data_IF_858562952200
#
_entry.id   IF_858562952200
#
_cell.length_a   1.000
_cell.length_b   1.000
_cell.length_c   1.000
_cell.angle_alpha   90.00
_cell.angle_beta   90.00
_cell.angle_gamma   90.00
#
_symmetry.space_group_name_H-M   'P 1'
#
loop_
_entity.id
_entity.type
_entity.pdbx_description
1 polymer ?
#
# COMPACT_ATOMS: atom_id res chain seq x y z
N UNK A 1 -5.09 15.14 14.01
CA UNK A 1 -5.27 15.07 12.95
C UNK A 1 -6.13 13.73 12.69
N UNK A 2 -7.53 14.00 11.47
CA UNK A 2 -8.04 13.06 10.64
C UNK A 2 -7.42 12.59 9.74
N UNK A 3 -6.59 11.31 9.15
CA UNK A 3 -5.62 11.35 7.98
C UNK A 3 -6.74 10.69 7.20
N UNK A 4 -7.93 10.15 7.30
CA UNK A 4 -9.17 10.16 7.15
C UNK A 4 -9.41 10.81 6.08
N UNK A 5 -9.77 12.17 6.52
CA UNK A 5 -10.01 12.83 5.70
C UNK A 5 -8.82 13.71 5.03
N UNK A 6 -8.16 12.92 3.99
CA UNK A 6 -7.06 13.71 3.11
C UNK A 6 -7.15 12.50 2.23
N UNK A 7 -7.62 11.33 2.68
CA UNK A 7 -7.49 9.86 1.51
C UNK A 7 -8.97 9.89 0.70
N UNK A 8 -9.05 8.98 -0.61
CA UNK A 8 -10.06 8.52 -0.86
C UNK A 8 -9.92 7.71 -2.10
N UNK A 9 -10.62 6.79 -1.86
CA UNK A 9 -10.87 5.83 -3.11
C UNK A 9 -11.94 5.92 -4.14
N UNK A 10 -12.13 6.09 -5.45
CA UNK A 10 -12.63 6.22 -5.83
C UNK A 10 -12.37 5.16 -7.05
N UNK A 11 -13.62 4.18 -8.21
CA UNK A 11 -13.50 3.36 -8.64
C UNK A 11 -13.33 4.33 -10.36
N UNK A 12 -13.38 5.06 -10.38
CA UNK A 12 -13.09 6.21 -11.69
C UNK A 12 -11.77 6.58 -11.28
N UNK A 13 -10.82 6.97 -9.86
CA UNK A 13 -9.97 6.88 -10.18
C UNK A 13 -8.86 6.29 -9.91
N UNK A 14 -7.60 6.04 -10.85
CA UNK A 14 -7.06 5.24 -10.26
C UNK A 14 -7.15 3.58 -9.82
N UNK A 15 -7.98 3.43 -10.92
CA UNK A 15 -8.89 1.82 -10.28
C UNK A 15 -9.42 1.68 -8.80
N UNK A 16 -9.70 2.36 -8.26
CA UNK A 16 -9.92 2.65 -6.99
C UNK A 16 -9.02 2.74 -5.79
N UNK A 17 -7.74 2.74 -6.32
CA UNK A 17 -7.02 2.94 -5.40
C UNK A 17 -6.94 3.95 -4.70
N UNK A 18 -6.10 4.07 -3.64
CA UNK A 18 -6.36 4.72 -2.33
C UNK A 18 -5.27 6.27 -2.82
N UNK A 19 -6.07 6.96 -2.70
CA UNK A 19 -5.12 8.76 -3.46
C UNK A 19 -5.48 9.60 -2.72
N UNK A 20 -4.35 10.76 -2.80
CA UNK A 20 -4.63 11.76 -1.91
C UNK A 20 -5.33 12.72 -2.55
N UNK A 21 -6.55 13.21 -1.67
CA UNK A 21 -7.83 13.85 -2.34
C UNK A 21 -7.16 15.53 -3.35
N UNK A 22 -7.81 15.57 -4.14
CA UNK A 22 -7.33 16.71 -4.97
C UNK A 22 -6.09 16.68 -5.94
N UNK A 23 -5.66 14.79 -5.85
CA UNK A 23 -4.33 14.89 -6.53
C UNK A 23 -4.70 13.59 -7.25
N UNK A 24 -4.33 13.01 -7.99
CA UNK A 24 -3.76 11.54 -8.58
C UNK A 24 -2.77 10.57 -8.17
N UNK A 25 -2.26 11.20 -6.60
CA UNK A 25 -1.11 10.41 -5.99
C UNK A 25 -1.44 9.61 -5.51
N UNK A 26 -1.07 7.97 -5.98
CA UNK A 26 -1.83 7.17 -4.99
C UNK A 26 -0.87 7.16 -3.38
N UNK A 27 -1.75 6.45 -2.22
CA UNK A 27 -0.53 6.40 -1.54
C UNK A 27 0.41 5.34 -1.08
N UNK A 28 0.26 4.22 -2.07
CA UNK A 28 1.02 3.42 -2.68
C UNK A 28 2.64 4.07 -2.79
N UNK A 29 2.10 5.17 -3.76
CA UNK A 29 3.49 5.77 -4.46
C UNK A 29 4.40 6.28 -3.64
N UNK A 30 3.66 7.36 -2.70
CA UNK A 30 4.24 8.07 -1.46
C UNK A 30 5.03 7.38 -0.39
N UNK A 31 4.48 6.00 0.00
CA UNK A 31 5.06 5.38 0.80
C UNK A 31 6.03 4.28 0.04
N UNK A 32 6.12 4.11 -1.05
CA UNK A 32 7.32 3.02 -1.82
C UNK A 32 8.29 4.46 -2.17
N UNK A 33 8.27 5.91 -2.35
CA UNK A 33 9.23 7.12 -1.91
C UNK A 33 9.53 6.99 -0.41
N UNK A 34 8.77 6.64 0.01
CA UNK A 34 9.52 7.17 1.95
C UNK A 34 10.33 5.56 2.24
N UNK A 35 10.08 4.51 2.36
CA UNK A 35 10.77 3.40 2.54
C UNK A 35 11.68 2.91 1.23
N UNK A 36 11.89 3.73 0.09
CA UNK A 36 13.14 3.32 -0.89
C UNK A 36 13.63 4.31 -0.09
N UNK A 37 14.03 5.26 0.51
CA UNK A 37 14.75 6.52 1.32
C UNK A 37 15.18 5.81 2.40
N UNK A 38 14.36 5.06 2.96
CA UNK A 38 14.88 4.70 4.40
C UNK A 38 14.94 2.85 4.24
N UNK A 39 15.68 2.55 2.91
CA UNK A 39 16.63 1.01 2.22
C UNK A 39 15.74 0.10 2.78
N UNK A 40 14.04 0.43 2.86
CA UNK A 40 13.38 -0.62 3.86
C UNK A 40 12.53 -1.00 2.24
N UNK A 41 12.90 -2.16 1.62
CA UNK A 41 12.48 -3.11 0.41
C UNK A 41 11.93 -4.65 1.35
N UNK A 42 11.29 -4.98 1.55
CA UNK A 42 10.86 -6.19 1.47
C UNK A 42 9.22 -6.61 2.42
N UNK A 43 8.34 -6.67 1.15
CA UNK A 43 7.29 -7.52 1.41
C UNK A 43 7.16 -8.64 1.17
N UNK A 44 7.34 -8.86 2.46
CA UNK A 44 7.87 -10.84 2.59
C UNK A 44 5.88 -11.23 2.66
N UNK A 45 5.24 -11.49 1.71
CA UNK A 45 4.41 -11.99 1.51
C UNK A 45 4.35 -13.31 2.30
N UNK A 46 3.83 -13.44 3.74
CA UNK A 46 3.75 -14.53 4.70
C UNK A 46 3.03 -15.40 4.03
N UNK A 47 3.75 -16.52 3.11
CA UNK A 47 2.57 -18.00 2.88
C UNK A 47 2.61 -18.51 3.90
N UNK A 48 1.50 -18.23 5.29
CA UNK A 48 0.73 -19.22 5.87
C UNK A 48 -0.25 -20.23 5.55
N UNK A 49 1.05 -21.29 4.73
CA UNK A 49 -0.01 -22.28 3.80
C UNK A 49 1.44 -23.41 3.97
N UNK A 50 1.44 -24.49 4.51
CA UNK A 50 2.14 -25.80 4.30
C UNK A 50 3.54 -25.28 5.42
N UNK A 51 3.61 -25.80 6.38
CA UNK A 51 4.35 -26.98 6.96
C UNK A 51 3.19 -27.92 8.09
N UNK A 52 2.66 -28.28 7.06
CA UNK A 52 1.93 -30.13 7.80
C UNK A 52 2.19 -30.79 6.60
N UNK A 53 3.38 -31.80 7.04
CA UNK A 53 3.32 -33.45 6.89
C UNK A 53 4.38 -33.78 5.49
N UNK A 54 5.79 -34.49 5.75
CA UNK A 54 6.61 -35.21 5.55
C UNK A 54 7.83 -34.64 5.79
N UNK A 55 8.08 -35.28 6.53
CA UNK A 55 8.90 -36.31 7.34
C UNK A 55 9.05 -36.38 9.07
#
# INVERSE_FOLDING_TARGET
MEWDNYIHSDPNVLLGKPVVKGTRLSVEFILGLYFVERGRVRQRSLNVERVSLKV
#
